data_IF_905927130078
#
_entry.id   IF_905927130078
#
_cell.length_a   1.000
_cell.length_b   1.000
_cell.length_c   1.000
_cell.angle_alpha   90.00
_cell.angle_beta   90.00
_cell.angle_gamma   90.00
#
_symmetry.space_group_name_H-M   'P 1'
#
loop_
_entity.id
_entity.type
_entity.pdbx_description
1 polymer ?
#
# COMPACT_ATOMS: atom_id res chain seq x y z
N UNK A 1 -6.09 -13.35 -3.49
CA UNK A 1 -5.09 -12.70 -3.11
C UNK A 1 -5.46 -11.39 -2.65
N UNK A 2 -5.71 -10.47 -3.72
CA UNK A 2 -6.06 -9.13 -2.87
C UNK A 2 -7.68 -9.19 -2.72
N UNK A 3 -8.87 -10.04 -2.92
CA UNK A 3 -9.99 -10.67 -2.51
C UNK A 3 -9.74 -11.16 -1.24
N UNK A 4 -8.70 -11.58 -1.13
CA UNK A 4 -8.37 -12.13 0.71
C UNK A 4 -7.82 -11.37 1.62
N UNK A 5 -7.31 -10.54 1.55
CA UNK A 5 -6.98 -9.57 1.93
C UNK A 5 -7.74 -7.88 1.65
N UNK A 6 -8.03 -7.07 1.01
CA UNK A 6 -8.60 -6.18 0.96
C UNK A 6 -10.24 -6.73 0.87
N UNK A 7 -10.39 -7.40 -0.14
CA UNK A 7 -11.71 -7.66 -0.60
C UNK A 7 -12.46 -8.45 1.12
N UNK A 8 -11.56 -8.92 1.94
CA UNK A 8 -12.20 -9.40 3.31
C UNK A 8 -13.53 -8.39 3.70
N UNK A 9 -12.81 -7.01 3.99
CA UNK A 9 -13.47 -6.05 4.31
C UNK A 9 -14.40 -5.28 3.18
N UNK A 10 -13.60 -5.04 1.97
CA UNK A 10 -14.48 -4.38 0.74
C UNK A 10 -15.45 -5.00 0.10
N UNK A 11 -15.05 -6.67 0.10
CA UNK A 11 -16.46 -7.11 -1.03
C UNK A 11 -17.71 -6.76 -0.40
N UNK A 12 -17.63 -6.83 1.16
CA UNK A 12 -19.19 -6.87 1.58
C UNK A 12 -20.00 -5.97 1.35
N UNK A 13 -19.23 -4.41 1.05
CA UNK A 13 -19.71 -3.03 1.17
C UNK A 13 -19.79 -2.71 -0.88
N UNK A 14 -18.65 -2.87 -0.90
CA UNK A 14 -18.57 -2.60 -2.59
C UNK A 14 -18.78 -2.94 -3.33
N UNK A 15 -18.83 -4.50 -3.59
CA UNK A 15 -19.20 -5.62 -4.85
C UNK A 15 -20.54 -5.90 -5.05
N UNK A 16 -21.18 -6.10 -6.58
CA UNK A 16 -22.49 -5.98 -6.22
C UNK A 16 -22.87 -7.52 -5.62
N UNK A 17 -22.66 -8.31 -5.93
CA UNK A 17 -23.03 -9.67 -4.54
C UNK A 17 -22.96 -9.25 -3.44
N UNK A 18 -22.42 -8.26 -2.51
CA UNK A 18 -22.01 -8.49 -1.30
C UNK A 18 -21.01 -9.54 -0.82
N UNK A 19 -21.38 -9.90 0.61
CA UNK A 19 -20.59 -11.01 1.07
C UNK A 19 -19.29 -10.86 0.83
N UNK A 20 -18.76 -11.66 2.06
CA UNK A 20 -17.40 -12.02 2.01
C UNK A 20 -16.91 -12.94 0.28
N UNK A 21 -15.66 -12.24 0.24
CA UNK A 21 -15.08 -12.84 -1.40
C UNK A 21 -14.99 -14.60 -1.24
N UNK A 22 -16.14 -15.05 -2.29
CA UNK A 22 -15.76 -17.05 -2.29
C UNK A 22 -14.67 -17.50 -2.00
N UNK A 23 -13.55 -16.95 -2.71
CA UNK A 23 -12.31 -17.70 -2.59
C UNK A 23 -11.94 -17.78 -0.81
N UNK A 24 -11.73 -16.58 -0.42
CA UNK A 24 -11.97 -16.82 0.69
C UNK A 24 -12.69 -17.51 1.83
N UNK A 25 -14.08 -17.86 1.71
CA UNK A 25 -14.65 -18.69 2.28
C UNK A 25 -14.03 -20.24 2.14
N UNK A 26 -14.16 -20.69 0.71
CA UNK A 26 -13.37 -21.57 0.60
C UNK A 26 -12.19 -22.19 1.12
N UNK A 27 -11.47 -21.22 1.40
CA UNK A 27 -10.02 -21.52 1.89
C UNK A 27 -9.99 -21.20 2.92
N UNK A 28 -10.96 -20.60 4.20
CA UNK A 28 -11.26 -21.06 5.63
C UNK A 28 -12.27 -21.63 5.77
N UNK A 29 -13.05 -22.42 5.11
CA UNK A 29 -13.85 -23.68 5.53
C UNK A 29 -13.19 -24.69 5.07
N UNK A 30 -12.27 -24.92 4.56
CA UNK A 30 -11.10 -26.04 3.95
C UNK A 30 -10.15 -26.14 5.32
N UNK A 31 -9.40 -24.96 5.69
CA UNK A 31 -8.51 -24.97 6.61
C UNK A 31 -8.92 -24.69 8.00
N UNK A 32 -10.63 -24.70 8.47
CA UNK A 32 -11.09 -25.11 9.81
C UNK A 32 -11.51 -26.80 9.41
N UNK A 33 -12.00 -26.89 8.79
CA UNK A 33 -11.67 -28.55 8.75
C UNK A 33 -10.93 -29.39 8.64
N UNK A 34 -10.00 -28.84 7.98
CA UNK A 34 -8.80 -29.17 8.30
C UNK A 34 -7.81 -29.81 9.79
N UNK A 35 -8.25 -28.01 10.55
CA UNK A 35 -8.05 -27.71 11.92
C UNK A 35 -8.84 -28.75 13.23
N UNK A 36 -10.00 -29.60 12.82
CA UNK A 36 -11.00 -30.34 13.16
C UNK A 36 -11.97 -29.38 13.83
N UNK A 37 -12.23 -28.45 13.57
CA UNK A 37 -13.29 -27.26 13.85
C UNK A 37 -14.80 -28.07 13.21
N UNK A 38 -15.43 -28.04 13.95
CA UNK A 38 -16.90 -28.04 14.00
C UNK A 38 -17.78 -27.32 13.08
N UNK A 39 -17.58 -25.92 12.99
CA UNK A 39 -18.29 -25.08 12.05
C UNK A 39 -17.26 -24.24 11.20
N UNK A 40 -17.14 -23.56 10.71
CA UNK A 40 -15.96 -22.48 9.86
C UNK A 40 -15.94 -21.04 10.83
N UNK A 41 -14.23 -21.16 10.61
CA UNK A 41 -13.52 -19.85 11.64
C UNK A 41 -14.28 -18.57 10.69
N UNK A 42 -14.54 -18.54 9.63
CA UNK A 42 -15.24 -17.55 8.96
C UNK A 42 -16.99 -17.36 9.56
N UNK A 43 -17.23 -16.22 10.26
CA UNK A 43 -18.77 -16.16 10.32
C UNK A 43 -19.75 -16.38 8.65
N UNK A 44 -20.60 -16.76 9.00
CA UNK A 44 -21.45 -16.14 7.84
C UNK A 44 -22.29 -15.07 7.78
N UNK A 45 -22.70 -14.64 6.44
CA UNK A 45 -23.60 -13.57 6.89
C UNK A 45 -24.77 -14.15 6.17
N UNK A 46 -26.29 -13.75 6.65
CA UNK A 46 -27.36 -14.09 6.43
C UNK A 46 -27.87 -13.34 5.04
N UNK A 47 -28.55 -13.72 4.73
CA UNK A 47 -29.11 -12.42 3.17
C UNK A 47 -29.61 -11.37 3.30
N UNK A 48 -30.30 -11.12 4.89
CA UNK A 48 -30.33 -9.85 5.21
C UNK A 48 -29.42 -9.18 5.82
N UNK A 49 -28.08 -9.16 6.26
CA UNK A 49 -26.91 -8.61 6.90
C UNK A 49 -26.13 -8.28 4.98
N UNK A 50 -26.17 -9.27 4.35
CA UNK A 50 -25.82 -9.09 3.43
C UNK A 50 -26.47 -7.93 2.44
N UNK A 51 -27.26 -7.92 2.23
CA UNK A 51 -28.22 -7.14 1.64
C UNK A 51 -28.40 -5.39 2.96
N UNK A 52 -27.91 -5.83 3.89
CA UNK A 52 -27.91 -4.66 5.17
C UNK A 52 -26.63 -3.57 4.38
N UNK A 53 -25.26 -4.68 4.26
CA UNK A 53 -23.80 -4.23 4.72
C UNK A 53 -24.08 -3.82 2.87
N UNK A 54 -24.50 -4.10 1.91
CA UNK A 54 -24.39 -4.50 0.41
C UNK A 54 -24.47 -2.57 0.04
N UNK A 55 -23.53 -1.71 -0.39
CA UNK A 55 -23.80 -0.50 -0.88
C UNK A 55 -23.63 0.53 0.35
N UNK A 56 -23.13 0.32 1.41
CA UNK A 56 -23.58 1.46 3.10
C UNK A 56 -21.77 2.18 2.65
N UNK A 57 -21.68 2.61 1.52
CA UNK A 57 -20.39 3.39 1.44
C UNK A 57 -20.11 4.65 0.39
N UNK A 58 -20.36 5.35 0.16
CA UNK A 58 -20.64 6.69 -1.22
C UNK A 58 -19.33 6.82 -1.51
N UNK A 59 -17.87 6.69 -0.95
CA UNK A 59 -16.43 6.14 -1.02
C UNK A 59 -15.41 5.01 -0.49
N UNK A 60 -14.38 4.98 -1.07
CA UNK A 60 -13.90 3.69 -0.95
C UNK A 60 -12.47 4.64 -0.19
N UNK A 61 -11.99 4.87 1.23
CA UNK A 61 -10.94 5.16 1.57
C UNK A 61 -9.88 4.01 1.23
N UNK A 62 -8.37 4.52 1.05
CA UNK A 62 -7.49 3.76 0.73
C UNK A 62 -6.34 4.11 1.37
N UNK A 63 -6.13 3.11 2.60
CA UNK A 63 -4.25 3.55 2.67
C UNK A 63 -3.75 2.92 1.81
N UNK A 64 -2.48 3.00 1.26
CA UNK A 64 -1.49 2.19 0.66
C UNK A 64 -0.12 2.82 0.58
N UNK A 65 1.03 2.20 0.99
CA UNK A 65 2.14 2.83 1.86
C UNK A 65 3.52 1.80 0.70
N UNK A 66 3.30 0.40 0.36
CA UNK A 66 4.07 -0.42 -0.45
C UNK A 66 3.62 -1.64 -0.88
N UNK A 67 4.03 -2.16 -1.74
CA UNK A 67 3.83 -3.61 -2.21
C UNK A 67 4.72 -4.40 -1.86
N UNK A 68 3.98 -6.13 -1.66
CA UNK A 68 4.44 -7.35 -1.53
C UNK A 68 4.31 -8.04 -2.57
N UNK A 69 5.50 -8.96 -3.04
CA UNK A 69 5.47 -10.01 -3.67
C UNK A 69 5.03 -10.99 -2.79
N UNK A 70 3.98 -12.01 -3.64
CA UNK A 70 3.42 -13.32 -2.86
C UNK A 70 3.87 -14.60 -3.47
N UNK A 71 4.62 -15.46 -2.69
CA UNK A 71 4.62 -16.75 -3.01
C UNK A 71 3.68 -17.50 -2.27
N UNK A 72 3.68 -18.95 -2.99
CA UNK A 72 2.99 -19.82 -2.35
C UNK A 72 3.76 -20.42 -0.82
N UNK A 73 3.23 -21.16 -0.35
CA UNK A 73 4.06 -21.55 1.54
C UNK A 73 4.03 -23.45 0.61
N UNK A 74 5.23 -23.48 1.20
CA UNK A 74 5.26 -24.85 0.82
C UNK A 74 4.82 -25.99 2.18
N UNK A 75 4.24 -25.25 3.32
CA UNK A 75 3.40 -25.94 4.25
C UNK A 75 2.91 -24.80 5.13
N UNK A 76 2.19 -25.17 6.51
CA UNK A 76 1.77 -24.05 7.51
C UNK A 76 2.61 -22.98 7.74
N UNK A 77 2.04 -21.46 7.54
CA UNK A 77 2.69 -20.11 7.36
C UNK A 77 1.58 -19.54 8.85
N UNK A 78 2.69 -19.03 9.42
CA UNK A 78 2.62 -18.00 10.64
C UNK A 78 1.74 -19.04 11.70
N UNK A 79 0.88 -17.95 12.74
CA UNK A 79 0.19 -18.85 13.53
C UNK A 79 -0.89 -19.77 13.07
N UNK A 80 -1.00 -20.87 13.98
CA UNK A 80 -2.03 -21.60 13.77
C UNK A 80 -3.45 -21.69 14.78
N UNK A 81 -4.71 -21.30 14.47
CA UNK A 81 -4.72 -20.64 13.06
C UNK A 81 -4.54 -19.35 13.01
N UNK A 82 -4.64 -18.61 11.68
CA UNK A 82 -4.33 -17.38 11.12
C UNK A 82 -4.55 -17.33 10.08
N UNK A 83 -5.41 -16.14 9.61
CA UNK A 83 -5.79 -15.33 8.28
C UNK A 83 -4.45 -15.75 7.42
N UNK A 84 -3.14 -15.82 7.41
CA UNK A 84 -1.79 -16.33 6.57
C UNK A 84 -1.64 -17.70 6.94
N UNK A 85 -2.26 -18.71 7.32
CA UNK A 85 -2.53 -19.90 7.37
C UNK A 85 -3.73 -20.36 6.20
N UNK A 86 -4.42 -19.37 6.48
CA UNK A 86 -5.66 -19.88 5.29
C UNK A 86 -5.79 -19.54 4.48
N UNK A 87 -4.72 -18.29 3.83
CA UNK A 87 -4.33 -18.13 2.72
C UNK A 87 -3.22 -18.76 2.38
N UNK A 88 -2.46 -18.96 2.88
CA UNK A 88 -1.12 -20.07 2.52
C UNK A 88 0.00 -19.38 1.68
N UNK A 89 0.46 -18.05 1.87
CA UNK A 89 0.64 -17.37 1.51
C UNK A 89 2.22 -16.60 2.38
N UNK A 90 3.40 -16.49 1.71
CA UNK A 90 4.21 -15.69 2.14
C UNK A 90 4.37 -14.49 1.24
N UNK A 91 4.49 -12.99 2.31
CA UNK A 91 4.38 -11.58 1.88
C UNK A 91 6.17 -11.81 1.71
N UNK A 92 6.63 -11.51 0.24
CA UNK A 92 7.93 -11.39 0.04
C UNK A 92 8.41 -9.37 -0.49
N UNK A 93 9.90 -9.00 0.03
CA UNK A 93 9.77 -7.74 -0.73
C UNK A 93 11.07 -8.15 -1.73
N UNK A 94 10.80 -7.67 -2.92
CA UNK A 94 11.88 -7.49 -3.90
C UNK A 94 13.43 -7.01 -2.88
N UNK A 95 14.40 -7.77 -3.39
CA UNK A 95 15.49 -6.70 -2.76
C UNK A 95 15.95 -5.69 -3.58
N UNK A 96 15.64 -5.67 -4.26
CA UNK A 96 15.93 -5.11 -5.12
C UNK A 96 15.27 -3.40 -5.46
N UNK A 97 14.55 -3.52 -4.75
CA UNK A 97 13.07 -2.55 -4.47
C UNK A 97 14.09 -1.73 -3.70
N UNK A 98 13.98 -0.52 -3.97
CA UNK A 98 14.64 0.96 -2.97
C UNK A 98 13.75 1.00 -1.90
N UNK A 99 14.65 1.25 -0.67
CA UNK A 99 14.29 2.36 0.68
C UNK A 99 15.78 2.17 1.30
N UNK A 100 15.61 3.58 2.04
CA UNK A 100 15.95 3.63 3.21
C UNK A 100 15.02 4.39 4.39
N UNK A 101 13.91 3.36 4.54
CA UNK A 101 12.21 3.77 5.36
C UNK A 101 13.32 3.35 6.80
N UNK A 102 12.92 4.18 7.48
CA UNK A 102 13.04 4.11 9.08
C UNK A 102 12.11 2.76 9.62
N UNK A 103 11.29 2.13 8.80
CA UNK A 103 10.33 1.05 9.14
C UNK A 103 10.92 0.15 7.26
N UNK A 104 11.30 -1.11 8.35
CA UNK A 104 11.07 -2.29 7.28
C UNK A 104 10.41 -2.89 6.64
N UNK A 105 8.90 -2.60 6.86
CA UNK A 105 8.24 -3.55 5.77
C UNK A 105 7.91 -2.28 4.70
N UNK A 106 8.33 -0.77 5.00
CA UNK A 106 8.11 -0.45 3.67
C UNK A 106 9.21 0.58 2.50
N UNK A 107 8.83 -0.18 1.43
CA UNK A 107 9.72 -0.43 -0.03
C UNK A 107 9.11 0.82 -0.81
N UNK A 108 9.81 1.67 -1.87
CA UNK A 108 9.08 2.07 -2.77
C UNK A 108 8.69 1.49 -3.86
N UNK A 109 7.43 1.28 -3.65
CA UNK A 109 6.89 0.42 -5.23
C UNK A 109 5.73 1.42 -5.44
N UNK A 110 6.10 2.93 -6.15
CA UNK A 110 4.52 3.24 -7.02
C UNK A 110 3.64 3.12 -8.32
N UNK A 111 4.55 2.22 -8.68
CA UNK A 111 3.75 1.14 -10.09
C UNK A 111 2.83 0.46 -9.16
N UNK A 112 3.47 -0.40 -8.32
CA UNK A 112 2.11 -1.29 -7.28
C UNK A 112 0.90 -0.44 -6.75
N UNK A 113 1.54 0.81 -6.04
CA UNK A 113 -0.05 1.55 -6.35
C UNK A 113 -0.82 2.28 -7.52
N UNK A 114 -0.43 2.46 -8.54
CA UNK A 114 -1.25 2.35 -9.49
C UNK A 114 -1.85 1.21 -10.02
N UNK A 115 -1.27 0.17 -9.81
CA UNK A 115 -2.23 -1.51 -9.78
C UNK A 115 -2.95 -1.61 -8.92
N UNK A 116 -2.91 -1.14 -7.39
CA UNK A 116 -3.66 -1.62 -6.98
C UNK A 116 -5.31 -0.21 -6.96
N UNK A 117 -4.93 0.76 -7.12
CA UNK A 117 -6.24 1.76 -8.00
C UNK A 117 -6.64 1.21 -9.38
N UNK A 118 -6.15 0.70 -9.87
CA UNK A 118 -7.05 -0.34 -11.46
C UNK A 118 -7.53 -1.25 -11.07
N UNK A 119 -6.82 -2.16 -9.89
CA UNK A 119 -7.78 -3.09 -9.08
C UNK A 119 -8.82 -3.06 -8.73
N UNK A 120 -8.65 -1.75 -7.67
CA UNK A 120 -9.95 -1.46 -7.29
C UNK A 120 -10.82 -1.28 -7.96
N UNK A 121 -10.90 -0.22 -9.19
CA UNK A 121 -11.52 0.40 -9.89
C UNK A 121 -12.43 -0.75 -10.88
N UNK A 122 -11.44 -1.54 -11.50
CA UNK A 122 -11.90 -2.56 -12.12
C UNK A 122 -13.17 -3.57 -11.22
N UNK A 123 -12.60 -3.74 -9.62
CA UNK A 123 -13.04 -4.65 -8.77
C UNK A 123 -14.65 -4.09 -8.24
N UNK A 124 -14.65 -3.24 -8.01
CA UNK A 124 -15.95 -2.25 -7.53
C UNK A 124 -16.29 -1.59 -8.39
N UNK A 125 -16.92 -1.36 -9.67
CA UNK A 125 -17.28 -0.52 -10.73
C UNK A 125 -17.21 0.65 -10.52
N UNK A 126 -15.52 1.11 -10.33
CA UNK A 126 -15.11 2.71 -10.82
C UNK A 126 -15.36 3.64 -9.29
N UNK A 127 -15.56 2.62 -7.71
CA UNK A 127 -16.77 3.48 -6.88
C UNK A 127 -15.24 4.71 -6.83
N UNK A 128 -16.03 5.96 -6.31
CA UNK A 128 -14.71 6.95 -6.11
C UNK A 128 -13.89 6.51 -4.64
N UNK A 129 -12.59 6.68 -5.03
CA UNK A 129 -11.49 6.25 -4.26
C UNK A 129 -10.82 7.80 -3.79
N UNK A 130 -10.76 7.61 -2.40
CA UNK A 130 -10.15 8.60 -1.32
C UNK A 130 -8.57 8.24 -0.94
N UNK A 131 -7.88 8.28 -1.28
CA UNK A 131 -6.26 7.98 -0.50
C UNK A 131 -6.24 8.98 0.78
N UNK A 132 -6.51 7.68 1.83
CA UNK A 132 -6.42 8.70 3.24
C UNK A 132 -5.21 8.23 3.90
N UNK A 133 -4.47 7.32 3.28
CA UNK A 133 -2.76 7.74 3.82
C UNK A 133 -2.09 7.13 2.67
N UNK A 134 -0.99 7.86 2.57
CA UNK A 134 0.16 7.05 1.70
C UNK A 134 1.66 8.38 2.45
N UNK A 135 2.72 8.00 2.42
CA UNK A 135 3.79 8.20 3.51
C UNK A 135 5.16 7.89 3.22
N UNK A 136 6.08 8.14 3.95
CA UNK A 136 6.99 7.67 4.11
C UNK A 136 8.13 8.12 5.43
N UNK A 137 8.20 6.59 5.84
CA UNK A 137 9.00 6.72 7.39
C UNK A 137 10.43 7.16 7.25
N UNK A 138 11.01 8.81 7.38
CA UNK A 138 12.55 8.81 7.73
C UNK A 138 13.25 8.43 8.88
N UNK A 139 14.33 8.90 9.06
CA UNK A 139 15.16 8.88 10.19
C UNK A 139 14.92 10.42 10.58
N UNK A 140 15.86 11.18 11.60
CA UNK A 140 15.81 12.12 11.86
C UNK A 140 16.19 13.45 10.91
N UNK A 141 15.32 14.91 10.33
CA UNK A 141 16.51 15.55 9.86
C UNK A 141 15.03 16.54 9.17
N UNK A 142 15.65 17.80 8.94
CA UNK A 142 14.37 18.88 7.79
C UNK A 142 15.25 18.30 6.54
N UNK A 143 15.76 17.94 6.00
CA UNK A 143 16.08 17.66 4.77
C UNK A 143 15.71 16.12 4.38
N UNK A 144 14.49 15.71 4.26
CA UNK A 144 13.71 14.83 4.07
C UNK A 144 13.74 14.16 2.51
N UNK A 145 14.90 14.12 1.62
CA UNK A 145 14.98 13.96 0.25
C UNK A 145 14.47 12.64 -0.03
N UNK A 146 14.63 11.80 0.27
CA UNK A 146 14.11 10.53 -0.21
C UNK A 146 12.57 10.79 0.08
N UNK A 147 11.69 11.00 1.25
CA UNK A 147 10.24 11.49 1.05
C UNK A 147 9.74 12.35 0.10
N UNK A 148 10.64 13.33 -0.02
CA UNK A 148 10.12 14.17 -1.38
C UNK A 148 10.28 13.42 -2.34
N UNK A 149 11.39 12.52 -3.06
CA UNK A 149 11.27 11.36 -4.12
C UNK A 149 10.15 10.39 -3.79
N UNK A 150 9.36 9.97 -2.53
CA UNK A 150 8.06 9.35 -2.64
C UNK A 150 6.96 10.26 -2.52
N UNK A 151 6.72 11.11 -2.32
CA UNK A 151 5.99 11.63 -2.42
C UNK A 151 5.55 11.83 -4.16
N UNK A 152 6.70 12.91 -4.84
CA UNK A 152 6.73 12.71 -6.42
C UNK A 152 6.35 11.64 -7.08
N UNK A 153 7.19 10.34 -6.78
CA UNK A 153 6.54 9.49 -7.43
C UNK A 153 5.24 8.65 -7.38
N UNK A 154 4.83 8.94 -6.11
CA UNK A 154 3.49 8.05 -5.54
C UNK A 154 2.13 9.10 -6.12
N UNK A 155 2.65 10.72 -6.15
CA UNK A 155 1.35 11.46 -7.12
C UNK A 155 2.01 11.09 -8.32
N UNK A 156 2.86 11.13 -9.45
CA UNK A 156 2.77 10.93 -10.20
C UNK A 156 1.67 9.59 -11.14
N UNK A 157 2.37 8.45 -9.50
CA UNK A 157 1.42 7.24 -10.10
C UNK A 157 -0.10 6.85 -10.29
N UNK A 158 -0.46 8.25 -9.23
CA UNK A 158 -1.74 8.48 -9.10
C UNK A 158 -2.67 9.57 -10.26
N UNK A 159 -1.41 10.47 -10.68
CA UNK A 159 -1.92 11.38 -11.83
C UNK A 159 -1.94 10.04 -13.23
N UNK A 160 -1.17 9.14 -13.33
CA UNK A 160 -1.41 8.29 -14.60
C UNK A 160 -2.86 7.60 -13.79
N UNK A 161 -2.76 7.01 -12.96
CA UNK A 161 -3.97 6.25 -12.89
C UNK A 161 -5.06 7.30 -13.02
N UNK A 162 -5.70 8.61 -13.00
CA UNK A 162 -6.33 9.16 -13.02
C UNK A 162 -6.67 9.47 -14.81
N UNK A 163 -5.61 10.09 -14.90
CA UNK A 163 -5.53 10.84 -16.21
C UNK A 163 -5.39 9.54 -17.69
N UNK A 164 -4.71 8.66 -17.80
CA UNK A 164 -4.53 7.31 -18.27
C UNK A 164 -5.60 6.03 -18.34
N UNK A 165 -5.59 6.04 -16.57
CA UNK A 165 -6.20 4.48 -16.50
C UNK A 165 -8.05 4.92 -16.18
N UNK A 166 -8.27 5.78 -16.08
CA UNK A 166 -9.69 6.64 -16.20
C UNK A 166 -10.08 6.22 -14.68
N UNK A 167 -9.17 5.76 -13.63
CA UNK A 167 -9.80 5.50 -12.16
C UNK A 167 -10.37 6.87 -11.24
N UNK A 168 -11.69 6.05 -10.56
CA UNK A 168 -11.99 7.78 -10.13
C UNK A 168 -11.48 7.91 -8.89
N UNK A 169 -10.03 8.20 -8.88
CA UNK A 169 -9.25 8.53 -7.87
C UNK A 169 -9.22 9.83 -7.56
N UNK A 170 -9.23 9.90 -6.44
CA UNK A 170 -9.46 11.99 -5.91
C UNK A 170 -7.61 11.95 -5.51
N UNK A 171 -7.18 13.10 -4.99
CA UNK A 171 -5.97 13.19 -4.66
C UNK A 171 -6.05 13.05 -3.27
N UNK A 172 -5.09 13.11 -2.36
CA UNK A 172 -4.48 12.56 -1.09
C UNK A 172 -5.11 13.73 -0.34
N UNK A 173 -5.72 13.71 0.60
CA UNK A 173 -5.16 14.46 2.36
C UNK A 173 -4.25 13.83 2.72
N UNK A 174 -3.35 14.59 3.23
CA UNK A 174 -1.99 14.49 3.70
C UNK A 174 -2.62 14.02 5.25
N UNK A 175 -2.64 12.84 5.68
CA UNK A 175 -2.34 12.60 7.06
C UNK A 175 -1.40 13.06 8.02
N UNK A 176 -1.44 13.81 8.11
CA UNK A 176 -0.18 14.50 9.08
C UNK A 176 -0.12 13.36 10.29
N UNK A 177 0.42 12.19 10.13
CA UNK A 177 0.60 11.24 10.72
C UNK A 177 1.78 11.80 11.80
N UNK A 178 1.40 11.62 13.16
CA UNK A 178 2.13 12.09 14.49
C UNK A 178 3.10 11.80 13.94
N UNK A 179 4.31 12.26 14.39
CA UNK A 179 5.69 11.88 14.13
C UNK A 179 5.53 10.94 15.39
N UNK A 180 6.24 9.97 15.47
CA UNK A 180 6.73 8.63 15.90
C UNK A 180 7.98 9.01 16.49
N UNK A 181 8.62 8.89 18.23
CA UNK A 181 9.42 9.16 18.50
C UNK A 181 11.00 7.81 17.78
N UNK A 182 10.39 6.46 16.88
CA UNK A 182 11.12 6.02 16.43
C UNK A 182 11.31 5.83 14.65
N UNK A 183 9.57 6.46 14.09
CA UNK A 183 9.15 6.26 12.88
C UNK A 183 8.95 7.46 12.92
N UNK A 184 9.07 8.38 12.02
CA UNK A 184 8.63 9.47 11.28
C UNK A 184 8.06 9.43 10.38
N UNK A 185 6.99 10.31 9.85
CA UNK A 185 5.37 9.80 8.57
C UNK A 185 5.34 11.46 8.47
N UNK A 186 5.67 12.97 9.70
CA UNK A 186 5.40 14.02 9.46
C UNK A 186 5.74 14.27 8.85
N UNK A 187 5.26 15.64 8.00
CA UNK A 187 6.04 16.78 6.92
C UNK A 187 6.92 17.42 7.92
N UNK A 188 6.64 17.65 9.12
CA UNK A 188 7.21 18.97 10.13
C UNK A 188 7.95 17.86 11.10
N UNK A 189 8.86 18.18 11.20
CA UNK A 189 9.96 17.70 12.52
C UNK A 189 9.58 18.52 13.94
N UNK A 190 8.84 17.56 14.82
CA UNK A 190 8.51 17.92 16.03
C UNK A 190 9.81 17.73 17.03
N UNK A 191 9.89 18.70 17.79
CA UNK A 191 10.98 18.74 19.11
C UNK A 191 10.14 18.25 19.95
N UNK A 192 10.11 16.90 20.74
CA UNK A 192 9.98 16.42 21.69
C UNK A 192 10.08 16.57 23.22
N UNK A 193 11.25 17.09 22.96
CA UNK A 193 11.84 17.86 24.55
C UNK A 193 11.91 19.44 24.68
N UNK A 194 11.23 19.94 23.49
CA UNK A 194 10.89 21.39 23.66
C UNK A 194 9.03 21.60 24.85
N UNK A 195 8.63 22.07 25.74
CA UNK A 195 7.94 21.86 26.42
C UNK A 195 6.65 22.72 25.09
N UNK A 196 6.69 23.30 24.34
CA UNK A 196 5.92 23.76 23.27
C UNK A 196 5.36 22.79 22.35
N UNK A 197 6.20 21.52 21.89
CA UNK A 197 6.62 20.47 20.74
C UNK A 197 6.77 21.33 19.72
N UNK A 198 7.71 22.17 19.48
CA UNK A 198 7.94 22.87 18.01
C UNK A 198 8.07 22.07 16.75
N UNK A 199 6.93 23.24 16.02
CA UNK A 199 7.10 22.39 14.40
C UNK A 199 8.25 22.83 13.24
N UNK A 200 9.13 22.62 13.29
CA UNK A 200 9.76 22.84 12.11
C UNK A 200 9.31 22.49 10.57
N UNK A 201 9.34 22.93 9.38
CA UNK A 201 8.63 22.52 8.21
C UNK A 201 10.03 21.43 7.51
N UNK A 202 9.34 20.48 6.81
CA UNK A 202 11.21 20.28 6.33
C UNK A 202 10.60 20.12 5.04
N UNK A 203 11.53 19.59 4.05
CA UNK A 203 11.92 19.66 2.39
C UNK A 203 10.07 19.09 1.87
N UNK A 204 9.61 18.08 2.42
CA UNK A 204 8.30 17.44 1.65
C UNK A 204 7.19 18.28 2.18
N UNK A 205 7.17 18.94 3.12
CA UNK A 205 6.44 20.32 3.31
C UNK A 205 6.33 21.35 2.50
N UNK A 206 7.23 21.33 2.26
CA UNK A 206 7.61 22.62 0.84
C UNK A 206 6.91 21.76 -0.48
N UNK A 207 7.88 20.66 -0.92
CA UNK A 207 7.17 19.92 -1.96
C UNK A 207 5.87 19.96 -2.08
N UNK A 208 5.03 19.17 -1.09
CA UNK A 208 3.43 18.94 -0.84
C UNK A 208 2.75 20.74 -0.78
N UNK A 209 3.29 21.94 -0.35
CA UNK A 209 3.00 22.90 -0.46
C UNK A 209 2.83 23.47 -1.77
N UNK A 210 3.84 23.11 -2.45
CA UNK A 210 3.98 23.68 -3.66
C UNK A 210 3.18 22.61 -4.73
N UNK A 211 2.88 21.67 -5.15
CA UNK A 211 1.87 20.63 -5.43
C UNK A 211 0.50 21.12 -4.95
N UNK A 212 0.31 21.81 -3.89
CA UNK A 212 -1.24 22.05 -3.64
C UNK A 212 -1.27 23.23 -4.15
N UNK A 213 -0.48 24.64 -4.36
CA UNK A 213 -0.54 25.52 -4.97
C UNK A 213 -0.30 25.74 -6.44
N UNK A 214 0.60 24.89 -7.38
CA UNK A 214 0.70 24.80 -8.39
C UNK A 214 -0.22 23.92 -9.16
N UNK A 215 -1.18 22.87 -8.06
CA UNK A 215 -2.03 21.48 -9.05
C UNK A 215 -1.03 21.05 -9.97
N UNK A 216 0.14 20.25 -9.54
CA UNK A 216 1.25 19.58 -10.53
C UNK A 216 2.18 19.19 -9.78
N UNK A 217 2.65 18.30 -10.48
CA UNK A 217 4.54 18.01 -9.73
C UNK A 217 5.44 19.24 -10.41
N UNK A 218 6.23 19.45 -9.39
CA UNK A 218 7.72 20.18 -9.52
C UNK A 218 7.48 19.86 -10.82
N UNK A 219 8.41 20.88 -12.00
CA UNK A 219 9.10 21.11 -13.04
C UNK A 219 9.90 20.27 -13.33
N UNK A 220 10.90 20.14 -12.09
CA UNK A 220 12.02 19.44 -12.54
C UNK A 220 12.05 18.15 -11.43
N UNK A 221 10.31 17.64 -11.71
CA UNK A 221 10.70 15.97 -11.45
C UNK A 221 10.90 15.56 -12.21
N UNK A 222 11.79 13.90 -11.95
CA UNK A 222 12.10 13.20 -13.12
C UNK A 222 11.32 11.60 -12.58
N UNK A 223 10.57 11.43 -13.52
CA UNK A 223 10.17 9.99 -12.81
C UNK A 223 10.98 8.67 -12.91
N UNK A 224 12.58 8.53 -13.33
CA UNK A 224 13.17 7.80 -13.50
C UNK A 224 14.36 7.70 -12.36
N UNK A 225 14.39 8.89 -11.73
CA UNK A 225 14.94 9.69 -10.45
C UNK A 225 14.68 9.05 -9.07
N UNK A 226 15.30 7.58 -8.93
CA UNK A 226 15.42 7.06 -7.58
C UNK A 226 16.42 7.63 -6.78
N UNK A 227 17.36 8.15 -7.31
CA UNK A 227 18.82 8.33 -6.29
C UNK A 227 18.80 8.35 -5.34
N UNK A 228 17.76 9.31 -4.34
CA UNK A 228 17.44 9.71 -3.25
C UNK A 228 17.40 8.84 -2.42
N UNK A 229 17.00 7.44 -2.93
CA UNK A 229 17.28 6.45 -2.12
C UNK A 229 18.33 5.20 -1.80
N UNK A 230 19.36 5.92 -3.27
CA UNK A 230 20.63 5.10 -2.79
C UNK A 230 21.59 6.21 -2.26
N UNK A 231 21.91 5.60 -0.94
CA UNK A 231 23.26 6.20 -0.35
C UNK A 231 23.98 6.21 -1.06
N UNK A 232 25.13 7.28 -1.06
CA UNK A 232 26.19 7.57 -2.07
C UNK A 232 27.00 6.10 -1.88
N UNK A 233 27.36 5.26 -2.72
CA UNK A 233 27.92 4.35 -3.13
C UNK A 233 27.17 3.07 -3.47
N UNK A 234 26.94 3.74 -4.93
CA UNK A 234 26.88 2.51 -5.95
C UNK A 234 28.23 2.80 -6.85
N UNK A 235 29.04 2.35 -6.59
CA UNK A 235 30.34 1.57 -7.50
C UNK A 235 29.69 1.28 -8.67
N UNK A 236 30.27 1.40 -9.95
CA UNK A 236 29.73 1.13 -10.74
C UNK A 236 28.97 -0.66 -11.28
N UNK A 237 28.58 -0.94 -11.93
CA UNK A 237 28.31 -2.17 -12.02
C UNK A 237 28.95 -3.15 -12.53
N UNK A 238 29.52 -4.63 -11.63
CA UNK A 238 30.64 -5.41 -12.36
C UNK A 238 29.30 -5.99 -13.15
N UNK A 239 30.04 -6.32 -14.10
CA UNK A 239 29.43 -7.31 -15.40
C UNK A 239 29.38 -8.57 -14.70
N UNK A 240 28.59 -9.34 -14.54
CA UNK A 240 28.62 -11.41 -15.21
C UNK A 240 27.28 -11.44 -14.75
N UNK A 241 26.90 -12.92 -15.57
CA UNK A 241 26.29 -13.15 -16.58
C UNK A 241 24.77 -13.48 -16.39
N UNK A 242 24.02 -13.37 -17.20
CA UNK A 242 22.65 -13.77 -17.88
C UNK A 242 22.50 -15.68 -17.36
N UNK A 243 21.26 -15.89 -16.30
CA UNK A 243 21.06 -17.04 -16.30
C UNK A 243 19.62 -17.43 -16.53
N UNK A 244 18.82 -18.00 -17.13
CA UNK A 244 17.92 -18.19 -17.93
C UNK A 244 16.89 -18.46 -16.89
N UNK A 245 15.89 -17.50 -16.86
CA UNK A 245 14.69 -17.44 -16.78
C UNK A 245 14.03 -18.14 -17.35
N UNK A 246 14.02 -19.49 -18.02
CA UNK A 246 12.60 -20.20 -18.65
C UNK A 246 11.74 -21.05 -17.19
N UNK A 247 10.37 -20.60 -18.00
CA UNK A 247 9.19 -20.97 -17.24
C UNK A 247 8.56 -20.53 -16.39
N UNK A 248 7.53 -19.10 -15.81
CA UNK A 248 6.25 -19.72 -15.71
C UNK A 248 5.17 -18.72 -16.17
N UNK A 249 4.45 -19.59 -17.51
CA UNK A 249 3.08 -19.03 -17.85
C UNK A 249 2.33 -20.79 -17.75
N UNK A 250 1.33 -20.66 -17.18
CA UNK A 250 0.46 -21.22 -16.86
C UNK A 250 -0.41 -21.24 -15.77
#
# INVERSE_FOLDING_TARGET
>A
MLASYLGWYANPVYSAEGNYPADLIKLVDAKSAEQNYTKSRLPKFTPAEVAYIKGTADFFGLNHYTTYLLSMADGEVGAIPSHQNDVGIVRIQDPKWHSESSSAWLKVVPFGFRRLLGWISKTYNNVPIIVTENGYADFNGVEDKTRVSYYSHYLNALLHSIHEDHTNSKPLVPIIQAEGRRSRFGLYLVDFDSPNKTRTAKDSARLYSEVITTRGLPTNYDPEDFTAFSGAGILAPTILPILSLHRLLI
#
